data_IF_884386748933
#
_entry.id   IF_884386748933
#
_cell.length_a   1.000
_cell.length_b   1.000
_cell.length_c   1.000
_cell.angle_alpha   90.00
_cell.angle_beta   90.00
_cell.angle_gamma   90.00
#
_symmetry.space_group_name_H-M   'P 1'
#
loop_
_entity.id
_entity.type
_entity.pdbx_description
1 polymer ?
#
# COMPACT_ATOMS: atom_id res chain seq x y z
N UNK A 1 -11.53 7.02 17.47
CA UNK A 1 -11.88 6.75 15.76
C UNK A 1 -11.75 5.25 16.51
N UNK A 2 -12.49 4.20 16.26
CA UNK A 2 -12.25 2.42 16.98
C UNK A 2 -12.64 1.40 15.53
N UNK A 3 -11.82 0.89 15.21
CA UNK A 3 -12.66 -0.26 14.25
C UNK A 3 -13.49 -1.75 15.12
N UNK A 4 -13.52 -1.27 16.33
CA UNK A 4 -14.46 -2.43 17.28
C UNK A 4 -15.80 -1.66 16.63
N UNK A 5 -16.69 -2.48 16.04
CA UNK A 5 -18.20 -2.43 16.25
C UNK A 5 -18.67 -1.84 17.42
N UNK A 6 -18.31 -3.70 18.38
CA UNK A 6 -19.37 -3.55 19.75
C UNK A 6 -18.29 -3.76 20.95
N UNK A 7 -18.04 -2.32 21.10
CA UNK A 7 -16.65 -1.77 22.19
C UNK A 7 -17.78 -2.14 23.56
N UNK A 8 -16.51 -2.41 24.84
CA UNK A 8 -17.13 -2.61 26.18
C UNK A 8 -17.01 -0.95 26.67
N UNK A 9 -18.14 -0.83 27.39
CA UNK A 9 -18.24 0.19 27.98
C UNK A 9 -18.37 -0.47 29.72
N UNK A 10 -17.96 0.58 30.63
CA UNK A 10 -18.16 0.44 32.10
C UNK A 10 -17.80 1.85 32.87
N UNK A 11 -17.93 1.05 33.83
CA UNK A 11 -18.33 2.81 35.25
C UNK A 11 -18.77 2.10 36.23
N UNK A 12 -18.97 3.08 37.18
CA UNK A 12 -19.49 2.73 38.80
C UNK A 12 -20.87 3.65 39.17
N UNK A 13 -21.70 2.81 39.88
CA UNK A 13 -22.48 3.18 40.46
C UNK A 13 -23.15 2.55 41.64
N UNK A 14 -24.38 3.50 42.27
CA UNK A 14 -25.08 2.50 43.31
C UNK A 14 -24.94 1.11 43.69
N UNK A 15 -24.32 0.00 44.21
CA UNK A 15 -24.60 -1.38 44.39
C UNK A 15 -26.06 -1.46 43.84
N UNK A 16 -26.81 -2.42 43.12
CA UNK A 16 -27.61 -2.78 42.96
C UNK A 16 -28.52 -2.35 42.10
N UNK A 17 -28.35 -0.58 41.64
CA UNK A 17 -29.02 0.35 41.25
C UNK A 17 -28.87 -0.67 39.38
N UNK A 18 -29.56 0.04 38.52
CA UNK A 18 -29.94 -0.70 36.71
C UNK A 18 -29.09 0.91 36.02
N UNK A 19 -28.26 0.65 34.86
CA UNK A 19 -27.70 1.68 34.36
C UNK A 19 -28.52 1.22 33.13
N UNK A 20 -29.52 2.26 32.24
CA UNK A 20 -29.51 1.84 31.31
C UNK A 20 -28.67 3.00 30.32
N UNK A 21 -27.98 2.50 28.91
CA UNK A 21 -27.16 2.81 28.15
C UNK A 21 -27.93 3.67 26.66
N UNK A 22 -27.55 4.64 26.45
CA UNK A 22 -27.98 5.05 25.27
C UNK A 22 -27.13 5.67 24.35
N UNK A 23 -27.42 5.36 23.23
CA UNK A 23 -26.90 6.30 21.88
C UNK A 23 -27.84 7.30 21.28
N UNK A 24 -27.38 8.26 21.78
CA UNK A 24 -28.29 9.47 21.56
C UNK A 24 -29.57 9.41 22.22
N UNK A 25 -30.97 8.81 21.62
CA UNK A 25 -31.87 8.62 21.89
C UNK A 25 -32.41 7.20 22.22
N UNK A 26 -31.64 6.31 21.57
CA UNK A 26 -31.88 4.67 21.55
C UNK A 26 -31.49 3.91 22.50
N UNK A 27 -32.15 3.57 23.16
CA UNK A 27 -31.57 2.56 24.28
C UNK A 27 -30.89 1.23 23.54
N UNK A 28 -29.35 1.12 23.97
CA UNK A 28 -28.56 0.23 23.25
C UNK A 28 -28.59 -1.18 24.38
N UNK A 29 -29.36 -0.83 25.71
CA UNK A 29 -29.02 -1.79 26.63
C UNK A 29 -29.59 -1.58 28.56
N UNK A 30 -29.34 -2.40 28.91
CA UNK A 30 -29.39 -2.08 30.26
C UNK A 30 -28.50 -3.32 31.16
N UNK A 31 -28.19 -2.55 31.99
CA UNK A 31 -26.79 -3.44 32.99
C UNK A 31 -27.65 -3.06 34.69
N UNK A 32 -27.33 -4.08 35.12
CA UNK A 32 -27.50 -3.94 36.87
C UNK A 32 -25.99 -3.90 37.45
N UNK A 33 -25.65 -2.60 38.44
CA UNK A 33 -24.89 -2.52 39.11
C UNK A 33 -24.47 -4.00 40.10
N UNK A 34 -23.30 -4.45 39.91
CA UNK A 34 -22.61 -5.16 40.89
C UNK A 34 -22.76 -4.46 42.52
N UNK A 35 -22.43 -5.69 43.27
CA UNK A 35 -21.89 -5.20 44.57
C UNK A 35 -20.88 -4.21 44.91
N UNK A 36 -19.70 -4.21 44.30
CA UNK A 36 -18.92 -3.71 43.96
C UNK A 36 -19.20 -2.25 43.62
N UNK A 37 -20.08 -2.16 43.47
CA UNK A 37 -20.53 -0.57 42.73
C UNK A 37 -19.99 -0.51 41.46
N UNK A 38 -19.76 -1.95 40.87
CA UNK A 38 -19.02 -1.69 38.81
C UNK A 38 -20.08 -2.28 38.51
N UNK A 39 -20.02 -1.71 36.97
CA UNK A 39 -20.72 -1.99 36.12
C UNK A 39 -20.01 -2.00 34.60
N UNK A 40 -19.97 -3.03 33.58
CA UNK A 40 -19.64 -3.47 32.60
C UNK A 40 -20.76 -4.01 31.31
N UNK A 41 -20.87 -3.16 30.19
CA UNK A 41 -21.90 -3.38 29.07
C UNK A 41 -20.94 -3.96 27.92
N UNK A 42 -21.39 -4.54 27.10
CA UNK A 42 -20.32 -4.79 25.93
C UNK A 42 -21.94 -4.30 24.99
N UNK A 43 -21.65 -3.05 24.09
CA UNK A 43 -22.07 -2.32 23.06
C UNK A 43 -22.97 -3.63 22.16
N UNK A 44 -24.29 -3.65 21.61
CA UNK A 44 -24.88 -4.44 20.51
C UNK A 44 -23.71 -3.77 19.41
N UNK A 45 -23.64 -4.39 18.14
CA UNK A 45 -23.15 -3.68 16.80
C UNK A 45 -23.68 -2.72 16.07
N UNK A 46 -22.56 -1.53 16.49
CA UNK A 46 -22.89 -0.13 16.12
C UNK A 46 -22.46 -0.30 14.56
N UNK A 47 -23.10 1.07 14.09
CA UNK A 47 -22.92 0.77 12.37
C UNK A 47 -21.38 2.02 12.29
N UNK A 48 -21.01 1.77 11.17
CA UNK A 48 -19.87 2.93 10.69
C UNK A 48 -20.72 4.12 10.95
N UNK A 49 -19.84 5.29 11.75
CA UNK A 49 -19.99 6.51 12.11
C UNK A 49 -20.12 7.24 13.18
N UNK A 50 -20.67 8.30 13.27
CA UNK A 50 -20.49 8.65 15.05
C UNK A 50 -21.60 8.43 15.81
N UNK A 51 -21.52 7.99 17.42
CA UNK A 51 -21.78 7.97 18.07
C UNK A 51 -22.30 8.70 19.66
N UNK A 52 -23.25 8.63 19.87
CA UNK A 52 -23.33 9.46 21.58
C UNK A 52 -23.77 9.42 22.32
N UNK A 53 -22.69 8.38 23.05
CA UNK A 53 -23.28 7.22 24.35
C UNK A 53 -23.31 8.08 25.34
N UNK A 54 -24.21 7.54 25.89
CA UNK A 54 -24.86 8.35 27.26
C UNK A 54 -25.16 7.19 28.32
N UNK A 55 -25.37 7.61 29.94
CA UNK A 55 -26.13 6.54 30.25
C UNK A 55 -27.24 7.22 31.49
N UNK A 56 -28.01 6.87 32.27
CA UNK A 56 -29.12 7.26 33.06
C UNK A 56 -28.98 5.69 34.26
N UNK A 57 -29.18 6.18 35.31
CA UNK A 57 -28.92 5.09 36.26
C UNK A 57 -30.47 4.81 37.27
N UNK A 58 -31.33 3.97 37.52
CA UNK A 58 -32.48 3.68 37.80
C UNK A 58 -32.38 2.80 39.48
N UNK A 59 -33.00 3.40 40.45
CA UNK A 59 -33.19 2.42 41.75
C UNK A 59 -34.20 1.55 41.84
N UNK A 60 -34.02 0.24 43.16
CA UNK A 60 -34.79 -0.36 42.97
C UNK A 60 -36.32 0.53 43.35
N UNK A 61 -36.67 1.67 43.10
CA UNK A 61 -37.97 2.39 43.83
C UNK A 61 -38.01 3.70 42.54
N UNK A 62 -37.66 2.85 41.69
CA UNK A 62 -38.25 3.83 40.24
C UNK A 62 -37.59 5.34 39.69
N UNK A 63 -36.71 5.90 40.74
CA UNK A 63 -35.73 7.18 40.67
C UNK A 63 -35.02 6.95 39.72
N UNK A 64 -34.95 8.22 38.50
CA UNK A 64 -33.88 7.77 37.28
C UNK A 64 -33.09 9.03 37.92
N UNK A 65 -32.25 9.02 37.02
CA UNK A 65 -31.12 9.89 37.25
C UNK A 65 -31.21 10.45 35.74
N UNK A 66 -30.49 12.54 35.35
CA UNK A 66 -30.18 12.76 34.17
C UNK A 66 -29.35 12.14 33.55
N UNK A 67 -29.00 12.29 32.24
CA UNK A 67 -28.12 11.56 31.53
C UNK A 67 -26.73 12.29 32.02
N UNK A 68 -26.20 11.12 31.79
CA UNK A 68 -24.30 11.55 32.04
C UNK A 68 -23.85 12.59 31.52
N UNK A 69 -22.92 13.34 30.85
CA UNK A 69 -22.26 13.74 29.49
C UNK A 69 -21.91 12.86 28.64
N UNK A 70 -22.15 13.26 27.32
CA UNK A 70 -21.70 12.07 26.30
C UNK A 70 -20.20 12.27 25.95
N UNK A 71 -20.17 10.68 25.66
CA UNK A 71 -18.86 10.27 25.58
C UNK A 71 -19.06 9.64 23.55
N UNK A 72 -18.65 10.63 22.93
CA UNK A 72 -18.59 10.56 21.47
C UNK A 72 -17.24 9.91 20.87
N UNK A 73 -18.18 8.87 20.04
CA UNK A 73 -16.94 7.69 19.88
C UNK A 73 -17.84 7.75 17.51
N UNK A 74 -16.29 7.12 17.57
CA UNK A 74 -16.51 6.61 15.61
C UNK A 74 -16.35 5.77 15.88
N UNK A 75 -17.13 5.31 15.04
CA UNK A 75 -16.79 3.46 14.91
C UNK A 75 -16.58 3.91 13.03
N UNK A 76 -15.65 2.71 12.77
CA UNK A 76 -15.18 2.76 11.11
C UNK A 76 -14.43 1.51 11.34
N UNK A 77 -15.39 0.38 10.46
CA UNK A 77 -14.69 -0.99 10.48
C UNK A 77 -13.99 -0.90 8.63
N UNK A 78 -14.43 -0.13 8.15
CA UNK A 78 -13.71 -0.13 6.79
C UNK A 78 -12.75 0.52 6.02
N UNK A 79 -11.96 -0.10 5.80
CA UNK A 79 -10.70 0.70 4.46
C UNK A 79 -10.93 0.45 2.91
N UNK A 80 -10.31 1.57 2.18
CA UNK A 80 -10.80 1.18 0.96
C UNK A 80 -8.97 1.00 0.21
N UNK A 81 -9.19 -0.11 -0.82
CA UNK A 81 -7.95 -0.14 -1.01
C UNK A 81 -7.14 1.39 -2.11
N UNK A 82 -5.80 0.86 -2.17
CA UNK A 82 -5.13 2.44 -3.07
C UNK A 82 -6.26 2.27 -4.36
N UNK A 83 -6.67 3.78 -4.71
CA UNK A 83 -6.73 3.85 -5.77
C UNK A 83 -6.37 4.65 -6.73
N UNK A 84 -6.11 4.52 -8.64
CA UNK A 84 -5.15 5.65 -8.87
C UNK A 84 -3.63 5.22 -9.19
N UNK A 85 -3.24 4.09 -8.53
CA UNK A 85 -1.80 3.56 -8.57
C UNK A 85 -1.30 3.54 -10.00
N UNK A 86 0.26 4.60 -10.29
CA UNK A 86 0.71 4.91 -10.85
C UNK A 86 2.49 4.33 -10.49
N UNK A 87 2.97 4.01 -11.38
CA UNK A 87 4.70 3.40 -11.47
C UNK A 87 5.37 4.62 -12.81
N UNK A 88 6.18 5.40 -12.11
CA UNK A 88 6.72 6.05 -12.74
C UNK A 88 8.05 6.06 -12.96
N UNK A 89 8.78 5.91 -14.25
CA UNK A 89 10.13 6.08 -14.28
C UNK A 89 10.78 7.26 -14.91
N UNK A 90 11.69 8.04 -13.84
CA UNK A 90 12.53 8.93 -14.31
C UNK A 90 13.43 8.97 -14.78
N UNK A 91 14.29 8.30 -15.02
CA UNK A 91 15.71 7.73 -15.53
C UNK A 91 15.38 7.71 -17.00
N UNK A 92 16.51 8.87 -17.88
CA UNK A 92 16.67 9.26 -19.18
C UNK A 92 16.50 8.04 -19.87
N UNK A 93 15.71 8.40 -21.09
CA UNK A 93 14.96 7.53 -22.34
C UNK A 93 14.14 6.79 -22.40
N UNK A 94 13.19 6.54 -21.46
CA UNK A 94 12.30 5.92 -21.15
C UNK A 94 11.10 6.55 -20.03
N UNK A 95 11.59 8.09 -19.92
CA UNK A 95 10.60 8.67 -18.58
C UNK A 95 9.12 9.47 -18.91
N UNK A 96 8.36 8.38 -17.60
CA UNK A 96 7.04 8.48 -17.48
C UNK A 96 6.66 7.30 -16.71
N UNK A 97 5.00 7.96 -17.28
CA UNK A 97 4.39 6.43 -16.38
C UNK A 97 4.16 5.28 -17.07
N UNK A 98 4.99 3.99 -16.40
CA UNK A 98 5.14 2.58 -16.25
C UNK A 98 3.84 2.03 -16.90
N UNK A 99 3.56 1.34 -17.41
CA UNK A 99 1.97 0.28 -17.53
C UNK A 99 2.41 -1.49 -16.98
N UNK A 100 1.78 -2.00 -16.98
CA UNK A 100 1.67 -3.11 -15.89
C UNK A 100 2.43 -4.36 -17.09
N UNK A 101 3.42 -4.79 -16.47
CA UNK A 101 3.73 -5.54 -17.89
C UNK A 101 4.79 -4.87 -18.49
N UNK A 102 5.41 -3.75 -18.43
CA UNK A 102 6.38 -2.95 -19.29
C UNK A 102 8.24 -3.11 -18.44
N UNK A 103 9.15 -2.75 -19.10
CA UNK A 103 10.50 -2.71 -18.95
C UNK A 103 10.79 -1.43 -18.79
N UNK A 104 11.57 -1.62 -17.75
CA UNK A 104 12.66 -0.16 -17.46
C UNK A 104 13.69 -0.16 -16.89
N UNK A 105 14.48 0.86 -17.22
CA UNK A 105 16.00 1.03 -16.67
C UNK A 105 16.08 1.55 -15.20
N UNK A 106 14.59 2.14 -15.02
CA UNK A 106 14.95 2.51 -13.56
C UNK A 106 15.17 1.46 -12.30
N UNK A 107 15.66 1.41 -11.59
CA UNK A 107 15.67 0.21 -10.28
C UNK A 107 15.06 1.32 -9.21
N UNK A 108 14.90 2.39 -9.43
CA UNK A 108 14.05 3.12 -7.93
C UNK A 108 12.81 3.69 -8.86
N UNK A 109 11.84 2.75 -9.74
CA UNK A 109 10.45 3.62 -9.91
C UNK A 109 9.37 4.32 -9.04
N UNK A 110 9.19 5.65 -9.19
CA UNK A 110 8.60 6.23 -7.93
C UNK A 110 7.13 5.39 -8.02
N UNK A 111 6.35 4.95 -6.87
CA UNK A 111 5.11 4.90 -6.83
C UNK A 111 4.28 5.69 -6.31
N UNK A 112 2.87 6.05 -6.89
CA UNK A 112 2.09 7.13 -6.38
C UNK A 112 0.75 6.85 -6.45
N UNK A 113 -0.26 7.07 -5.57
CA UNK A 113 -2.24 7.27 -5.91
C UNK A 113 -2.51 7.66 -4.54
N UNK A 114 -3.94 7.37 -4.44
CA UNK A 114 -4.96 7.69 -3.52
C UNK A 114 -5.21 6.97 -2.62
N UNK A 115 -5.44 7.21 -1.40
CA UNK A 115 -5.64 6.45 -0.51
C UNK A 115 -6.59 7.19 0.56
N UNK A 116 -7.33 6.74 1.89
CA UNK A 116 -8.19 8.13 2.96
C UNK A 116 -6.87 8.91 3.53
N UNK A 117 -6.83 9.77 3.73
CA UNK A 117 -6.12 11.02 4.47
C UNK A 117 -5.65 10.53 5.39
N UNK A 118 -4.73 10.64 5.72
CA UNK A 118 -3.97 9.90 7.21
C UNK A 118 -3.79 8.29 7.27
N UNK A 119 -4.19 7.46 6.32
CA UNK A 119 -3.96 6.30 6.31
C UNK A 119 -2.50 6.20 5.91
N UNK A 120 -1.91 4.94 6.31
CA UNK A 120 -0.96 4.24 6.14
C UNK A 120 -0.81 3.47 4.87
N UNK A 121 -0.03 3.32 3.70
CA UNK A 121 -0.03 2.26 2.84
C UNK A 121 1.23 1.56 2.63
N UNK A 122 1.25 0.73 2.61
CA UNK A 122 2.46 -0.26 2.77
C UNK A 122 2.51 -0.51 1.41
N UNK A 123 3.67 -0.66 0.30
CA UNK A 123 3.76 -0.93 -0.58
C UNK A 123 4.88 -2.55 -0.26
N UNK A 124 4.94 -3.53 -1.55
CA UNK A 124 5.69 -4.96 -1.75
C UNK A 124 5.59 -5.28 -2.58
N UNK A 125 6.72 -5.73 -2.92
CA UNK A 125 7.90 -6.90 -3.96
C UNK A 125 7.08 -8.46 -3.95
N UNK A 126 6.31 -8.54 -4.50
CA UNK A 126 5.50 -10.43 -3.69
C UNK A 126 5.28 -10.27 -2.47
N UNK A 127 5.50 -11.05 -1.88
CA UNK A 127 5.77 -11.05 -0.08
C UNK A 127 6.53 -10.05 0.52
N UNK A 128 7.69 -9.68 0.33
CA UNK A 128 8.54 -8.44 0.59
C UNK A 128 7.88 -7.14 0.74
N UNK A 129 7.93 -6.42 2.27
CA UNK A 129 7.59 -5.07 2.21
C UNK A 129 8.85 -4.54 1.44
N UNK A 130 8.67 -3.43 0.82
CA UNK A 130 9.57 -2.79 0.29
C UNK A 130 9.54 -0.96 1.30
N UNK A 131 8.16 -0.89 1.71
CA UNK A 131 8.51 0.15 2.76
C UNK A 131 6.57 0.73 3.00
N UNK A 132 6.96 1.64 3.71
CA UNK A 132 5.51 2.53 3.77
C UNK A 132 5.37 4.22 3.51
N UNK A 133 4.09 4.42 3.14
CA UNK A 133 3.71 5.80 2.82
C UNK A 133 2.49 6.21 3.78
N UNK A 134 2.68 7.65 3.78
CA UNK A 134 1.33 7.93 4.73
C UNK A 134 0.03 9.11 3.43
N UNK A 135 -0.81 8.66 3.27
CA UNK A 135 -1.32 9.59 2.08
C UNK A 135 -1.94 11.21 2.94
N UNK A 136 -1.56 12.06 2.57
CA UNK A 136 -2.08 13.31 3.22
C UNK A 136 -3.25 13.53 3.12
N UNK A 137 -3.50 15.08 3.37
CA UNK A 137 -4.79 15.44 4.08
C UNK A 137 -6.03 15.37 2.68
N UNK A 138 -5.31 15.57 1.57
CA UNK A 138 -5.83 15.16 0.19
C UNK A 138 -6.14 14.06 -0.46
N UNK A 139 -5.40 12.68 0.60
CA UNK A 139 -5.49 11.76 0.19
C UNK A 139 -4.43 11.13 -0.31
N UNK A 140 -3.64 11.69 -1.26
CA UNK A 140 -2.49 11.61 -2.45
C UNK A 140 -0.82 11.01 -1.21
N UNK A 141 -0.47 10.01 -1.42
CA UNK A 141 0.94 9.39 -0.97
C UNK A 141 1.72 9.05 -2.42
N UNK A 142 2.87 9.33 -1.93
CA UNK A 142 4.26 8.81 -2.82
C UNK A 142 5.39 8.34 -2.23
N UNK A 143 5.92 7.09 -2.85
CA UNK A 143 6.68 6.46 -1.93
C UNK A 143 7.73 5.84 -3.31
N UNK A 144 9.18 5.84 -3.01
CA UNK A 144 10.18 5.79 -3.83
C UNK A 144 11.09 4.26 -3.55
N UNK A 145 11.14 3.40 -3.78
CA UNK A 145 11.81 2.27 -3.16
C UNK A 145 13.63 1.83 -3.45
N UNK A 146 13.80 1.55 -2.36
CA UNK A 146 15.30 1.26 -2.69
C UNK A 146 15.96 0.42 -4.12
N UNK A 147 17.00 0.61 -4.51
CA UNK A 147 17.08 0.16 -5.24
C UNK A 147 16.54 -1.69 -5.89
N UNK A 148 16.23 -1.94 -6.62
CA UNK A 148 15.44 -2.74 -7.34
C UNK A 148 16.41 -3.66 -7.99
N UNK A 149 16.03 -4.89 -7.82
CA UNK A 149 17.28 -5.96 -8.29
C UNK A 149 16.44 -6.18 -9.85
N UNK A 150 17.79 -6.62 -10.94
CA UNK A 150 17.71 -7.01 -12.07
C UNK A 150 16.45 -8.21 -12.37
N UNK A 151 15.34 -8.13 -13.07
CA UNK A 151 14.10 -9.03 -13.78
C UNK A 151 13.02 -8.63 -13.16
N UNK A 152 12.07 -9.40 -12.78
CA UNK A 152 10.36 -9.24 -12.57
C UNK A 152 10.63 -9.34 -11.52
N UNK A 153 9.68 -8.10 -11.50
CA UNK A 153 9.05 -7.55 -9.94
C UNK A 153 7.74 -7.27 -10.03
N UNK A 154 6.94 -7.61 -8.74
CA UNK A 154 5.11 -7.55 -8.52
C UNK A 154 5.04 -6.60 -7.55
N UNK A 155 4.72 -5.36 -7.99
CA UNK A 155 4.22 -4.32 -6.98
C UNK A 155 2.97 -4.44 -6.40
N UNK A 156 2.34 -4.56 -5.56
CA UNK A 156 1.18 -4.44 -4.68
C UNK A 156 1.41 -3.69 -3.58
N UNK A 157 0.03 -3.09 -3.01
CA UNK A 157 0.00 -1.91 -2.02
C UNK A 157 -1.21 -2.64 -0.98
N UNK A 158 -1.14 -2.43 0.30
CA UNK A 158 -2.31 -2.29 1.37
C UNK A 158 -2.76 -1.32 2.35
N UNK A 159 -3.29 -0.59 2.66
CA UNK A 159 -3.81 0.37 3.01
C UNK A 159 -4.09 0.16 4.63
N UNK A 160 -3.71 0.76 5.69
CA UNK A 160 -4.13 0.63 7.12
C UNK A 160 -4.42 1.78 7.47
N UNK A 161 -5.89 2.40 7.42
CA UNK A 161 -6.53 3.61 8.44
C UNK A 161 -6.16 3.87 9.68
N UNK A 162 -6.71 5.26 9.68
CA UNK A 162 -6.67 5.60 11.29
C UNK A 162 -7.31 4.87 12.85
N UNK A 163 -7.86 4.02 11.85
CA UNK A 163 -8.80 3.33 12.79
C UNK A 163 -8.59 1.94 12.99
N UNK A 164 -7.13 1.68 12.09
CA UNK A 164 -6.86 0.62 12.02
C UNK A 164 -7.32 -0.66 11.16
N UNK A 165 -7.94 -0.71 10.12
CA UNK A 165 -8.40 -1.43 9.45
C UNK A 165 -7.30 -1.45 8.17
N UNK A 166 -7.21 -2.45 7.75
CA UNK A 166 -6.38 -3.16 6.59
C UNK A 166 -7.50 -3.63 5.41
N UNK A 167 -6.72 -3.12 4.24
CA UNK A 167 -6.97 -3.42 3.12
C UNK A 167 -6.39 -4.87 3.08
N UNK A 168 -7.07 -5.66 1.36
CA UNK A 168 -6.78 -6.52 0.49
C UNK A 168 -5.44 -5.88 0.14
N UNK A 169 -4.93 -6.58 -0.55
CA UNK A 169 -3.74 -6.43 -1.61
C UNK A 169 -4.65 -5.41 -2.81
N UNK A 170 -3.57 -4.58 -3.52
CA UNK A 170 -4.16 -4.46 -4.89
C UNK A 170 -3.84 -5.37 -5.87
N UNK A 171 -4.38 -4.97 -7.02
CA UNK A 171 -3.59 -6.02 -7.77
C UNK A 171 -2.10 -6.20 -8.44
N UNK A 172 -1.57 -6.66 -8.55
CA UNK A 172 -0.21 -6.66 -8.87
C UNK A 172 -0.16 -5.81 -10.07
N UNK A 173 1.13 -4.87 -10.02
CA UNK A 173 1.65 -3.99 -11.28
C UNK A 173 3.28 -4.77 -11.07
N UNK A 174 2.82 -5.05 -12.55
CA UNK A 174 4.49 -6.25 -12.87
C UNK A 174 4.81 -4.94 -13.55
N UNK A 175 6.30 -5.26 -13.35
CA UNK A 175 7.40 -4.11 -14.00
C UNK A 175 8.65 -5.13 -14.39
N UNK A 176 9.61 -5.08 -15.42
CA UNK A 176 11.06 -5.72 -15.24
C UNK A 176 11.66 -4.77 -15.34
N UNK A 177 12.77 -4.71 -14.18
CA UNK A 177 14.10 -4.07 -13.98
C UNK A 177 15.34 -4.56 -14.91
N UNK A 178 15.64 -3.59 -16.00
CA UNK A 178 17.05 -3.77 -16.93
C UNK A 178 17.41 -2.87 -16.99
N UNK A 179 18.81 -2.80 -16.04
CA UNK A 179 19.75 -1.32 -16.05
C UNK A 179 21.08 -1.86 -17.01
N UNK A 180 21.09 -3.13 -17.40
CA UNK A 180 22.70 -3.12 -18.05
C UNK A 180 22.09 -3.81 -19.07
N UNK A 181 23.38 -3.41 -20.08
CA UNK A 181 23.85 -3.98 -21.78
C UNK A 181 24.95 -4.92 -21.66
N UNK A 182 24.44 -6.04 -22.31
CA UNK A 182 25.65 -6.69 -22.55
C UNK A 182 26.55 -6.29 -24.13
N UNK A 183 28.34 -6.32 -23.76
CA UNK A 183 28.94 -5.69 -24.93
C UNK A 183 28.68 -6.55 -25.67
N UNK A 184 28.88 -6.34 -27.41
CA UNK A 184 28.96 -7.13 -28.64
C UNK A 184 29.72 -8.13 -28.05
N UNK A 185 28.90 -9.43 -28.35
CA UNK A 185 30.42 -10.54 -28.62
C UNK A 185 31.08 -11.23 -29.82
N UNK A 186 31.65 -11.98 -29.95
CA UNK A 186 31.86 -12.64 -30.85
C UNK A 186 32.16 -11.77 -32.06
N UNK A 187 32.67 -10.65 -31.75
CA UNK A 187 33.28 -9.30 -33.01
C UNK A 187 33.83 -10.35 -34.09
N UNK A 188 33.71 -10.54 -35.41
CA UNK A 188 34.48 -10.66 -36.61
C UNK A 188 34.54 -9.68 -37.52
N UNK A 189 35.77 -9.28 -37.98
CA UNK A 189 36.03 -8.60 -39.12
C UNK A 189 36.42 -9.30 -40.20
N UNK A 190 35.84 -9.59 -41.26
CA UNK A 190 35.88 -9.91 -42.34
C UNK A 190 36.87 -9.56 -43.64
N UNK A 191 37.56 -9.60 -44.20
CA UNK A 191 37.72 -8.97 -45.74
C UNK A 191 37.41 -9.83 -46.80
N UNK A 192 36.84 -9.35 -47.90
CA UNK A 192 35.75 -9.82 -48.99
C UNK A 192 36.73 -9.71 -50.09
N UNK A 193 37.68 -8.59 -50.14
CA UNK A 193 38.60 -8.10 -51.44
C UNK A 193 39.37 -9.53 -51.81
N UNK A 194 39.75 -9.60 -53.16
CA UNK A 194 40.24 -10.94 -53.99
C UNK A 194 42.01 -11.00 -53.64
N UNK A 195 42.19 -11.92 -52.86
CA UNK A 195 43.48 -12.20 -52.93
C UNK A 195 43.69 -12.82 -51.04
N UNK A 196 43.05 -12.01 -50.24
CA UNK A 196 43.23 -12.33 -48.63
C UNK A 196 41.46 -12.29 -48.23
N UNK A 197 40.50 -12.83 -49.01
CA UNK A 197 39.31 -13.01 -48.38
C UNK A 197 39.48 -13.87 -46.91
N UNK A 198 38.21 -13.37 -46.12
CA UNK A 198 38.19 -13.72 -44.93
C UNK A 198 38.34 -13.40 -43.44
N UNK A 199 38.05 -13.97 -42.62
CA UNK A 199 38.31 -13.18 -41.10
C UNK A 199 39.64 -12.94 -40.97
N UNK A 200 39.73 -11.93 -40.46
CA UNK A 200 40.99 -10.59 -40.05
C UNK A 200 40.99 -11.20 -38.19
N UNK A 201 42.41 -11.35 -37.99
CA UNK A 201 42.66 -11.24 -36.79
C UNK A 201 43.15 -10.22 -36.02
N UNK A 202 43.15 -9.68 -35.14
CA UNK A 202 43.58 -8.36 -34.53
C UNK A 202 45.39 -8.06 -34.97
N UNK A 203 45.52 -6.85 -35.37
CA UNK A 203 47.00 -6.49 -36.07
C UNK A 203 47.44 -6.96 -37.19
N UNK A 204 46.34 -7.97 -38.22
CA UNK A 204 46.28 -8.23 -39.61
C UNK A 204 46.57 -7.27 -39.94
N UNK A 205 46.77 -7.43 -41.27
CA UNK A 205 47.05 -6.58 -42.64
C UNK A 205 46.13 -6.75 -43.63
N UNK A 206 45.47 -6.09 -44.01
CA UNK A 206 44.30 -6.17 -45.18
C UNK A 206 44.48 -5.18 -46.27
N UNK A 207 44.15 -5.31 -47.55
CA UNK A 207 43.89 -4.52 -48.70
C UNK A 207 42.45 -4.32 -48.94
N UNK A 208 41.33 -4.50 -48.39
CA UNK A 208 39.93 -4.37 -47.74
C UNK A 208 40.22 -2.91 -47.32
N UNK A 209 39.54 -2.14 -47.87
CA UNK A 209 39.38 -0.40 -47.09
C UNK A 209 37.65 -0.27 -46.40
N UNK A 210 37.08 -1.35 -46.88
CA UNK A 210 35.40 -1.24 -46.24
C UNK A 210 35.38 -2.94 -45.40
N UNK A 211 36.16 -3.11 -44.55
CA UNK A 211 36.09 -5.04 -43.89
C UNK A 211 34.52 -4.53 -43.35
N UNK A 212 34.05 -5.79 -43.57
CA UNK A 212 32.43 -6.21 -43.09
C UNK A 212 32.68 -6.75 -41.52
N UNK A 213 32.24 -5.92 -40.60
CA UNK A 213 32.05 -6.33 -39.03
C UNK A 213 30.44 -7.37 -38.61
N UNK A 214 30.68 -8.19 -38.17
CA UNK A 214 29.66 -8.96 -37.67
C UNK A 214 29.39 -9.52 -35.99
N UNK A 215 28.87 -9.27 -35.58
CA UNK A 215 28.94 -9.83 -33.93
C UNK A 215 27.57 -10.38 -33.38
N UNK A 216 27.46 -10.72 -31.86
CA UNK A 216 26.29 -10.94 -31.50
C UNK A 216 25.94 -9.54 -30.36
N UNK A 217 25.08 -9.09 -30.63
CA UNK A 217 24.68 -8.19 -29.25
C UNK A 217 22.71 -8.62 -29.03
N UNK A 218 22.65 -8.17 -27.67
CA UNK A 218 21.27 -8.37 -27.11
C UNK A 218 20.12 -7.57 -27.92
N UNK A 219 19.43 -8.86 -28.00
CA UNK A 219 18.06 -8.25 -28.75
C UNK A 219 17.26 -7.37 -28.95
N UNK A 220 17.71 -5.95 -29.50
CA UNK A 220 16.78 -4.78 -30.10
C UNK A 220 17.95 -3.78 -29.39
N UNK A 221 19.54 -4.06 -29.06
CA UNK A 221 20.04 -3.31 -29.13
C UNK A 221 20.87 -2.18 -30.20
N UNK A 222 20.98 -1.31 -30.23
CA UNK A 222 21.50 -0.40 -30.97
C UNK A 222 23.50 -0.93 -31.21
N UNK A 223 24.13 -1.00 -32.34
CA UNK A 223 25.25 -1.14 -32.27
C UNK A 223 25.86 -0.51 -33.30
#
# INVERSE_FOLDING_TARGET
MTNDATPTISGTAQAGTTVTIYDGTTVLGKVVVGADGKWSFTLPKLSDGEHSLSTTVSDTKGHTSGHSPDFVLTVDTTVAPVSDLQVTDDVAQHTGPLTSGGLTNDATPALSGTAEAGATVTIYDGSTVLGTAVADEDGHWRFTPDPLGEGEHRLSTTVTDVAGNTSGHSPDFVLTVDTTVAPVSDLQVTDDVAQHTGPLTSGGLTNDATPALSGTAEAGATV
#
